data_IF_493052262647
#
_entry.id   IF_493052262647
#
_cell.length_a   1.000
_cell.length_b   1.000
_cell.length_c   1.000
_cell.angle_alpha   90.00
_cell.angle_beta   90.00
_cell.angle_gamma   90.00
#
_symmetry.space_group_name_H-M   'P 1'
#
loop_
_entity.id
_entity.type
_entity.pdbx_description
1 polymer ?
#
# COMPACT_ATOMS: atom_id res chain seq x y z
N UNK A 1 5.76 -16.13 -23.50
CA UNK A 1 6.43 -14.83 -24.36
C UNK A 1 5.37 -13.76 -23.88
N UNK A 2 4.02 -13.59 -24.03
CA UNK A 2 3.41 -12.72 -24.48
C UNK A 2 2.96 -12.04 -22.68
N UNK A 3 3.76 -12.24 -21.35
CA UNK A 3 2.96 -11.58 -20.09
C UNK A 3 4.24 -10.72 -19.78
N UNK A 4 5.13 -10.40 -20.53
CA UNK A 4 6.22 -9.27 -20.87
C UNK A 4 6.09 -7.89 -21.42
N UNK A 5 5.01 -8.19 -22.00
CA UNK A 5 4.15 -6.69 -22.25
C UNK A 5 2.94 -5.90 -21.13
N UNK A 6 2.84 -6.61 -20.25
CA UNK A 6 1.85 -6.38 -19.12
C UNK A 6 2.43 -6.03 -18.25
N UNK A 7 3.32 -6.55 -17.80
CA UNK A 7 4.39 -6.39 -16.78
C UNK A 7 5.15 -4.61 -16.97
N UNK A 8 5.13 -4.43 -18.46
CA UNK A 8 6.06 -3.26 -18.87
C UNK A 8 5.33 -1.88 -18.35
N UNK A 9 3.68 -1.84 -18.32
CA UNK A 9 3.32 -0.37 -18.29
C UNK A 9 2.93 -0.24 -16.64
N UNK A 10 2.58 -0.90 -16.31
CA UNK A 10 2.10 -0.28 -14.69
C UNK A 10 3.09 -0.84 -13.47
N UNK A 11 3.65 -2.12 -13.72
CA UNK A 11 4.45 -2.16 -12.95
C UNK A 11 6.20 -1.89 -13.54
N UNK A 12 6.51 -1.52 -14.91
CA UNK A 12 7.48 -1.45 -15.32
C UNK A 12 8.22 -0.02 -14.60
N UNK A 13 7.62 1.11 -14.23
CA UNK A 13 8.33 2.25 -13.17
C UNK A 13 8.87 1.85 -12.28
N UNK A 14 8.14 0.86 -11.35
CA UNK A 14 8.07 -0.01 -10.12
C UNK A 14 8.68 -1.06 -10.65
N UNK A 15 9.04 -1.97 -11.55
CA UNK A 15 9.46 -3.02 -11.61
C UNK A 15 10.78 -2.81 -13.01
N UNK A 16 10.76 -1.93 -13.18
CA UNK A 16 11.47 -1.84 -14.87
C UNK A 16 13.00 -1.80 -14.87
N UNK A 17 13.48 -2.35 -13.68
CA UNK A 17 14.70 -2.82 -13.22
C UNK A 17 14.84 -4.14 -13.25
N UNK A 18 13.29 -5.03 -12.75
CA UNK A 18 13.78 -6.11 -12.14
C UNK A 18 12.26 -6.79 -12.76
N UNK A 19 12.49 -7.73 -13.82
CA UNK A 19 11.75 -8.70 -14.67
C UNK A 19 11.36 -10.04 -13.50
N UNK A 20 11.21 -9.75 -12.35
CA UNK A 20 11.17 -10.88 -11.25
C UNK A 20 10.54 -10.49 -9.62
N UNK A 21 9.90 -8.79 -9.60
CA UNK A 21 9.14 -8.98 -8.50
C UNK A 21 8.25 -9.44 -8.78
N UNK A 22 7.93 -10.70 -8.70
CA UNK A 22 7.09 -11.56 -8.17
C UNK A 22 6.99 -12.41 -6.52
N UNK A 23 5.77 -12.67 -5.86
CA UNK A 23 4.44 -11.72 -5.72
C UNK A 23 4.99 -10.09 -5.29
N UNK A 24 4.30 -9.62 -5.71
CA UNK A 24 3.99 -8.04 -5.97
C UNK A 24 2.58 -7.31 -4.96
N UNK A 25 2.87 -6.00 -4.24
CA UNK A 25 1.82 -6.01 -3.56
C UNK A 25 1.83 -4.30 -3.92
N UNK A 26 0.52 -3.49 -3.90
CA UNK A 26 0.42 -2.17 -4.21
C UNK A 26 -0.78 -1.79 -3.51
N UNK A 27 -0.42 -1.56 -2.28
CA UNK A 27 -1.21 -0.26 -1.48
C UNK A 27 -1.48 1.30 -2.04
N UNK A 28 -3.01 1.84 -2.26
CA UNK A 28 -3.33 3.06 -2.65
C UNK A 28 -3.70 3.92 -1.23
N UNK A 29 -2.94 4.88 -0.51
CA UNK A 29 -3.67 5.63 0.93
C UNK A 29 -3.93 6.82 -0.15
N UNK A 30 -5.32 7.23 0.62
CA UNK A 30 -6.38 8.26 0.01
C UNK A 30 -7.23 8.72 0.50
N UNK A 31 -8.66 9.36 -0.26
CA UNK A 31 -9.80 8.96 0.25
C UNK A 31 -10.47 7.41 1.23
N UNK A 32 -9.70 6.31 0.50
CA UNK A 32 -9.50 5.01 0.96
C UNK A 32 -8.66 4.49 0.92
N UNK A 33 -8.24 3.16 1.51
CA UNK A 33 -7.26 2.50 1.36
C UNK A 33 -7.89 1.22 0.63
N UNK A 34 -7.14 0.88 -0.59
CA UNK A 34 -6.64 -0.06 -1.43
C UNK A 34 -5.73 -0.63 -1.58
N UNK A 35 -6.08 -2.13 -2.04
CA UNK A 35 -5.45 -2.69 -2.09
C UNK A 35 -4.80 -3.75 -3.00
N UNK A 36 -3.99 -4.15 -4.05
CA UNK A 36 -4.03 -5.12 -4.98
C UNK A 36 -2.79 -6.12 -5.30
N UNK A 37 -2.34 -7.18 -5.83
CA UNK A 37 -1.32 -7.94 -5.81
C UNK A 37 -1.32 -8.49 -6.77
N UNK A 38 -0.01 -9.15 -7.46
CA UNK A 38 0.35 -9.84 -8.51
C UNK A 38 1.23 -11.20 -8.27
N UNK A 39 0.53 -12.57 -8.06
CA UNK A 39 1.09 -13.47 -7.70
C UNK A 39 0.94 -14.24 -9.30
N UNK A 40 2.19 -14.93 -9.75
CA UNK A 40 2.89 -15.47 -10.68
C UNK A 40 2.37 -14.78 -12.37
N UNK A 41 2.28 -13.95 -12.55
CA UNK A 41 2.45 -12.61 -12.97
C UNK A 41 0.71 -12.32 -13.18
N UNK A 42 -0.36 -13.27 -12.43
CA UNK A 42 -1.67 -12.81 -12.75
C UNK A 42 -2.23 -11.85 -11.49
N UNK A 43 -3.06 -10.83 -11.70
CA UNK A 43 -3.43 -10.49 -10.51
C UNK A 43 -4.64 -11.14 -9.71
N UNK A 44 -4.30 -10.64 -8.14
CA UNK A 44 -4.55 -11.49 -7.06
C UNK A 44 -6.00 -11.37 -7.32
N UNK A 45 -6.97 -12.21 -7.48
CA UNK A 45 -7.91 -12.49 -7.23
C UNK A 45 -8.38 -13.84 -6.38
N UNK A 46 -9.59 -13.75 -5.36
CA UNK A 46 -10.07 -15.00 -4.78
C UNK A 46 -11.93 -14.72 -5.11
N UNK A 47 -12.47 -15.40 -4.29
CA UNK A 47 -14.13 -15.04 -4.19
C UNK A 47 -14.54 -13.69 -4.30
N UNK A 48 -13.67 -12.22 -4.41
CA UNK A 48 -13.68 -11.58 -5.16
C UNK A 48 -12.16 -10.91 -5.00
N UNK A 49 -12.09 -9.59 -5.02
CA UNK A 49 -10.71 -8.30 -5.31
C UNK A 49 -9.95 -8.54 -3.43
N UNK A 50 -8.99 -8.55 -3.17
CA UNK A 50 -8.56 -8.43 -1.71
C UNK A 50 -9.16 -6.80 -1.20
N UNK A 51 -9.99 -7.10 0.01
CA UNK A 51 -9.72 -5.92 0.42
C UNK A 51 -8.97 -5.22 1.59
N UNK A 52 -7.93 -5.27 1.27
CA UNK A 52 -6.79 -4.96 2.08
C UNK A 52 -6.55 -3.73 3.10
N UNK A 53 -7.41 -2.87 2.38
CA UNK A 53 -7.78 -1.46 3.25
C UNK A 53 -8.67 -1.65 4.63
N UNK A 54 -9.70 -2.89 4.16
CA UNK A 54 -10.42 -3.03 5.48
C UNK A 54 -9.76 -4.19 6.57
N UNK A 55 -8.58 -4.75 6.96
CA UNK A 55 -7.76 -5.43 7.75
C UNK A 55 -8.10 -4.36 8.81
N UNK A 56 -8.57 -5.29 10.30
CA UNK A 56 -8.10 -4.84 11.65
C UNK A 56 -6.64 -5.00 11.35
N UNK A 57 -6.40 -3.66 12.39
CA UNK A 57 -4.88 -3.64 12.65
C UNK A 57 -5.32 -2.96 14.29
N UNK A 58 -4.00 -3.10 14.97
CA UNK A 58 -3.95 -2.88 16.57
C UNK A 58 -4.24 -1.22 16.67
N UNK A 59 -5.62 -0.78 16.90
CA UNK A 59 -5.84 0.34 17.96
C UNK A 59 -5.42 0.76 18.84
N UNK A 60 -3.95 2.29 18.79
CA UNK A 60 -3.87 2.87 20.16
C UNK A 60 -4.75 3.99 20.49
N UNK A 61 -5.34 3.17 21.41
CA UNK A 61 -6.52 3.97 22.62
C UNK A 61 -6.12 5.16 22.94
N UNK A 62 -5.14 4.83 23.79
CA UNK A 62 -4.09 5.40 24.55
C UNK A 62 -3.94 6.67 24.14
N UNK A 63 -3.78 6.59 22.57
CA UNK A 63 -2.87 7.59 22.34
C UNK A 63 -3.97 8.71 21.29
N UNK A 64 -4.75 7.40 20.65
CA UNK A 64 -5.74 8.13 19.69
C UNK A 64 -6.87 8.20 19.64
N UNK A 65 -7.65 8.69 20.39
CA UNK A 65 -9.25 8.33 20.97
C UNK A 65 -10.17 8.63 19.63
N UNK A 66 -9.49 8.93 18.45
CA UNK A 66 -10.55 8.93 17.24
C UNK A 66 -11.48 7.30 16.94
N UNK A 67 -12.40 7.21 17.22
CA UNK A 67 -12.85 5.90 16.81
C UNK A 67 -13.06 5.34 15.27
N UNK A 68 -12.76 5.91 14.09
CA UNK A 68 -12.22 5.43 13.06
C UNK A 68 -13.28 6.11 11.94
N UNK A 69 -13.21 6.08 10.70
CA UNK A 69 -13.95 6.93 10.02
C UNK A 69 -14.60 5.81 8.71
N UNK A 70 -14.36 4.32 9.00
CA UNK A 70 -14.66 3.24 8.06
C UNK A 70 -16.57 3.27 8.45
N UNK A 71 -17.55 3.05 8.06
CA UNK A 71 -18.74 2.65 8.02
C UNK A 71 -19.13 1.38 8.45
N UNK A 72 -18.41 0.72 8.04
CA UNK A 72 -18.91 -0.93 8.26
C UNK A 72 -17.81 -1.56 9.53
N UNK A 73 -16.55 -1.00 9.77
CA UNK A 73 -15.68 -1.68 10.73
C UNK A 73 -15.41 -0.64 11.69
N UNK A 74 -15.51 0.78 11.61
CA UNK A 74 -15.09 1.73 12.57
C UNK A 74 -13.67 2.03 12.29
N UNK A 75 -12.87 1.43 12.94
CA UNK A 75 -11.53 1.12 13.38
C UNK A 75 -10.65 0.37 12.42
N UNK A 76 -10.71 -0.07 11.47
CA UNK A 76 -9.99 -1.07 10.93
C UNK A 76 -8.52 0.14 10.08
N UNK A 77 -7.85 -0.59 9.45
CA UNK A 77 -6.55 0.13 8.55
C UNK A 77 -7.12 1.45 7.58
N UNK A 78 -8.49 1.47 6.69
CA UNK A 78 -9.03 2.63 5.82
C UNK A 78 -9.68 3.42 7.60
N UNK A 79 -10.21 2.92 8.12
CA UNK A 79 -11.30 4.17 9.51
C UNK A 79 -10.00 4.85 10.21
N UNK A 80 -8.77 4.07 10.53
CA UNK A 80 -7.38 4.95 11.12
C UNK A 80 -7.21 5.66 10.18
N UNK A 81 -6.80 5.29 8.91
CA UNK A 81 -5.24 5.75 8.08
C UNK A 81 -5.58 6.13 6.36
N UNK A 82 -7.15 6.73 6.29
CA UNK A 82 -7.62 7.15 4.99
C UNK A 82 -7.48 8.71 5.69
N UNK A 83 -7.58 9.48 4.12
CA UNK A 83 -7.39 11.22 4.13
C UNK A 83 -8.62 11.16 5.21
N UNK A 84 -10.28 11.10 5.00
CA UNK A 84 -10.98 11.40 6.09
C UNK A 84 -10.72 10.99 7.83
N UNK A 85 -10.20 9.96 7.57
CA UNK A 85 -9.66 9.88 8.79
C UNK A 85 -8.49 10.85 9.61
N UNK A 86 -7.61 11.33 8.89
CA UNK A 86 -7.03 12.36 9.01
C UNK A 86 -7.60 13.33 9.05
N UNK A 87 -8.43 13.72 8.69
CA UNK A 87 -9.22 15.33 8.83
C UNK A 87 -10.32 15.01 9.69
N UNK A 88 -10.81 13.95 10.44
CA UNK A 88 -12.12 14.12 11.52
C UNK A 88 -11.08 13.99 12.88
N UNK A 89 -9.56 13.23 12.63
CA UNK A 89 -9.03 13.43 13.88
C UNK A 89 -8.12 14.84 14.60
N UNK A 90 -7.96 15.24 13.24
CA UNK A 90 -7.14 16.45 13.38
C UNK A 90 -7.58 18.12 12.78
N UNK A 91 -9.12 17.89 12.37
CA UNK A 91 -10.04 18.71 11.88
C UNK A 91 -9.73 19.66 10.37
N UNK A 92 -7.96 18.73 9.87
CA UNK A 92 -7.61 19.48 9.00
C UNK A 92 -7.56 18.23 8.25
N UNK A 93 -7.18 18.64 6.65
CA UNK A 93 -7.16 17.64 5.37
C UNK A 93 -5.60 17.52 6.00
N UNK A 94 -5.20 16.45 5.45
CA UNK A 94 -3.90 15.77 5.24
C UNK A 94 -2.85 16.69 4.78
N UNK A 95 -3.13 17.40 3.60
CA UNK A 95 -2.29 18.16 2.74
C UNK A 95 -2.34 19.46 3.34
N UNK A 96 -2.46 20.07 4.07
CA UNK A 96 -2.59 21.40 5.43
C UNK A 96 -1.91 21.30 6.53
N UNK A 97 -1.32 19.73 6.63
CA UNK A 97 -1.35 19.34 7.80
C UNK A 97 0.85 19.24 7.59
N UNK A 98 1.63 20.56 8.23
CA UNK A 98 3.07 20.80 8.25
C UNK A 98 3.33 19.43 8.34
N UNK A 99 5.02 19.11 7.43
CA UNK A 99 5.57 17.49 7.62
C UNK A 99 6.19 17.33 9.43
N UNK A 100 6.34 18.24 10.00
CA UNK A 100 6.43 18.24 11.36
C UNK A 100 5.38 17.72 12.87
N UNK A 101 4.25 17.40 12.13
CA UNK A 101 2.96 17.13 12.93
C UNK A 101 3.01 16.16 13.17
N UNK A 102 2.15 16.03 14.55
CA UNK A 102 1.96 14.81 15.16
C UNK A 102 1.33 13.41 14.48
N UNK A 103 0.44 14.07 13.91
CA UNK A 103 -0.50 13.02 13.15
C UNK A 103 0.27 12.15 11.60
N UNK A 104 1.59 12.70 11.33
CA UNK A 104 2.68 11.85 10.15
C UNK A 104 3.30 10.74 11.42
N UNK A 105 3.26 10.85 12.35
CA UNK A 105 3.63 9.68 12.98
C UNK A 105 2.68 8.81 13.48
N UNK A 106 1.59 8.74 13.81
CA UNK A 106 -0.09 8.05 13.95
C UNK A 106 0.24 7.22 12.78
N UNK A 107 0.27 8.15 11.71
CA UNK A 107 -0.36 7.85 10.44
C UNK A 107 0.85 6.68 10.02
N UNK A 108 1.73 6.57 10.11
CA UNK A 108 3.05 5.77 9.96
C UNK A 108 2.96 4.64 10.44
N UNK A 109 2.28 4.38 11.76
CA UNK A 109 2.46 3.51 12.77
C UNK A 109 1.27 2.32 12.22
N UNK A 110 0.07 3.00 11.60
CA UNK A 110 -1.26 2.53 11.44
C UNK A 110 -1.02 1.45 10.22
N UNK A 111 -0.28 2.52 9.04
CA UNK A 111 0.35 1.94 7.87
C UNK A 111 1.40 0.96 8.19
N UNK A 112 2.49 1.17 9.19
CA UNK A 112 3.36 -0.17 9.75
C UNK A 112 2.79 -1.19 10.02
N UNK A 113 1.84 -1.47 10.70
CA UNK A 113 1.05 -2.57 11.20
C UNK A 113 0.31 -3.58 9.67
N UNK A 114 -0.36 -2.64 8.86
CA UNK A 114 -0.65 -3.65 7.78
C UNK A 114 0.24 -3.77 6.61
N UNK A 115 0.92 -2.71 6.76
CA UNK A 115 2.25 -3.90 5.86
C UNK A 115 3.07 -4.68 6.64
N UNK A 116 3.37 -4.75 7.69
CA UNK A 116 4.05 -6.06 8.41
C UNK A 116 2.74 -7.35 8.31
N UNK A 117 1.67 -6.88 8.38
CA UNK A 117 0.96 -7.93 8.36
C UNK A 117 0.77 -8.71 7.24
N UNK A 118 0.74 -7.92 6.13
CA UNK A 118 1.05 -8.03 4.44
C UNK A 118 2.10 -9.09 3.82
N UNK A 119 3.25 -8.61 4.72
CA UNK A 119 4.70 -9.20 4.35
C UNK A 119 4.36 -10.61 5.41
N UNK A 120 3.96 -10.58 6.35
CA UNK A 120 3.80 -12.05 6.89
C UNK A 120 2.82 -12.53 6.34
N UNK A 121 1.88 -12.44 5.15
CA UNK A 121 0.91 -12.91 4.95
C UNK A 121 1.58 -13.90 3.77
N UNK A 122 2.11 -13.13 2.73
CA UNK A 122 2.16 -12.80 1.23
C UNK A 122 3.69 -12.72 0.93
N UNK A 123 4.78 -12.73 1.97
CA UNK A 123 5.83 -12.57 1.57
C UNK A 123 6.34 -11.77 0.18
N UNK A 124 5.47 -10.72 -0.11
CA UNK A 124 5.89 -9.97 -1.51
C UNK A 124 7.86 -10.03 -1.68
N UNK A 125 7.61 -10.20 -3.08
CA UNK A 125 9.53 -9.38 -3.24
C UNK A 125 9.19 -8.18 -3.42
N UNK A 126 8.23 -6.98 -3.06
CA UNK A 126 8.15 -5.64 -3.57
C UNK A 126 6.95 -4.87 -2.61
N UNK A 127 6.61 -4.39 -1.88
CA UNK A 127 5.54 -3.55 -1.66
C UNK A 127 5.92 -1.62 -2.19
N UNK A 128 4.80 -1.55 -3.00
CA UNK A 128 4.16 -0.18 -3.09
C UNK A 128 3.54 0.24 -2.54
N UNK A 129 3.42 2.01 -2.13
CA UNK A 129 2.86 2.37 -1.83
C UNK A 129 2.18 3.79 -1.92
N UNK A 130 1.35 4.14 -2.73
CA UNK A 130 1.03 5.43 -3.18
C UNK A 130 -0.09 5.74 -2.63
N UNK A 131 -0.94 7.14 -3.43
CA UNK A 131 -2.02 7.63 -2.96
C UNK A 131 -1.92 9.17 -2.05
N UNK A 132 -2.92 9.65 -2.42
CA UNK A 132 -2.05 11.54 -1.91
C UNK A 132 -1.91 11.68 -0.31
N UNK A 133 -2.33 10.93 0.49
CA UNK A 133 -1.28 10.45 1.78
C UNK A 133 -0.22 10.44 1.86
N UNK A 134 0.52 9.46 0.97
CA UNK A 134 1.59 9.37 0.44
C UNK A 134 2.62 10.28 0.01
N UNK A 135 1.58 11.68 -0.46
CA UNK A 135 2.97 13.04 -1.02
C UNK A 135 3.44 13.49 0.32
N UNK A 136 3.33 13.10 1.30
CA UNK A 136 3.65 13.53 2.68
C UNK A 136 5.46 12.90 2.44
N UNK A 137 6.12 13.67 1.91
CA UNK A 137 7.73 12.92 2.21
C UNK A 137 8.56 12.02 3.31
N UNK A 138 7.66 12.43 4.00
CA UNK A 138 8.40 12.08 5.27
C UNK A 138 7.92 10.56 6.22
N UNK A 139 6.55 10.45 5.22
CA UNK A 139 5.72 9.48 5.63
C UNK A 139 6.32 8.15 5.51
N UNK A 140 6.74 8.05 4.05
CA UNK A 140 7.45 6.73 3.53
C UNK A 140 8.61 6.53 4.95
N UNK A 141 9.42 7.22 4.70
CA UNK A 141 10.44 6.47 5.30
C UNK A 141 10.24 6.47 7.02
N UNK A 142 8.90 7.07 7.34
CA UNK A 142 8.77 6.42 8.83
C UNK A 142 8.13 5.08 8.71
N UNK A 143 7.58 5.01 7.86
CA UNK A 143 6.76 3.65 7.62
C UNK A 143 7.75 2.40 7.85
N UNK A 144 8.96 2.76 6.58
CA UNK A 144 10.04 1.53 6.75
C UNK A 144 11.03 1.35 7.97
N UNK A 145 10.72 2.18 8.68
CA UNK A 145 11.94 2.14 10.20
C UNK A 145 10.20 1.56 10.84
N UNK A 146 9.23 1.87 11.26
CA UNK A 146 8.32 1.19 11.94
C UNK A 146 8.30 -0.15 11.03
N UNK A 147 8.24 -0.67 10.10
CA UNK A 147 8.24 -2.25 9.44
C UNK A 147 8.86 -2.82 10.13
N UNK A 148 10.46 -2.67 9.81
CA UNK A 148 11.38 -2.74 10.53
C UNK A 148 11.94 -3.32 11.79
N UNK A 149 11.00 -2.39 12.61
CA UNK A 149 10.85 -2.32 14.40
C UNK A 149 9.91 -3.64 14.35
N UNK A 150 8.75 -3.50 13.71
CA UNK A 150 7.78 -5.00 14.12
C UNK A 150 8.02 -5.69 13.53
N UNK A 151 8.76 -6.24 12.37
CA UNK A 151 9.05 -7.60 12.33
C UNK A 151 10.52 -7.97 13.14
N UNK A 152 10.96 -7.03 13.59
CA UNK A 152 12.00 -7.46 14.31
C UNK A 152 13.19 -8.59 14.42
N UNK A 153 13.73 -9.01 12.98
CA UNK A 153 14.45 -9.70 12.52
C UNK A 153 14.20 -10.97 12.52
N UNK A 154 12.52 -11.44 12.70
CA UNK A 154 11.96 -12.50 12.25
C UNK A 154 11.78 -12.86 11.47
N UNK A 155 11.58 -11.91 10.21
CA UNK A 155 11.76 -11.77 8.73
C UNK A 155 12.85 -11.47 7.94
N UNK A 156 13.51 -12.90 7.87
CA UNK A 156 15.10 -12.65 7.91
C UNK A 156 15.98 -12.78 6.50
N UNK A 157 15.43 -11.82 5.26
CA UNK A 157 16.14 -11.62 4.15
C UNK A 157 16.32 -10.42 3.69
N UNK A 158 17.95 -10.42 3.13
CA UNK A 158 18.32 -9.10 2.31
C UNK A 158 17.77 -7.80 2.39
N UNK A 159 16.52 -7.71 1.49
CA UNK A 159 16.06 -7.30 1.10
C UNK A 159 15.00 -6.19 1.99
N UNK A 160 14.64 -7.25 3.38
CA UNK A 160 14.13 -5.89 4.10
C UNK A 160 15.16 -5.77 5.22
N UNK A 161 16.43 -6.64 5.42
CA UNK A 161 16.99 -6.14 6.38
C UNK A 161 18.07 -5.16 6.19
N UNK A 162 18.51 -5.34 5.01
CA UNK A 162 19.79 -4.05 4.20
C UNK A 162 19.06 -3.46 3.21
N UNK A 163 18.31 -3.70 2.51
CA UNK A 163 17.84 -2.66 1.25
C UNK A 163 16.54 -2.54 1.66
N UNK A 164 15.69 -2.04 2.70
CA UNK A 164 14.02 -1.63 2.90
C UNK A 164 13.59 -0.56 2.19
N UNK A 165 14.57 0.00 1.88
CA UNK A 165 14.14 1.58 1.43
C UNK A 165 14.05 1.17 -0.60
N UNK A 166 14.62 -0.10 -1.05
CA UNK A 166 13.88 -0.86 -2.44
C UNK A 166 12.86 -1.85 -2.27
N UNK A 167 12.80 -2.23 -0.97
CA UNK A 167 11.53 -3.26 -0.58
C UNK A 167 10.51 -2.56 -0.40
N UNK A 168 10.23 -1.79 0.10
CA UNK A 168 8.95 -0.70 0.86
C UNK A 168 9.17 0.63 0.07
N UNK A 169 8.34 0.92 -1.42
CA UNK A 169 8.77 2.34 -2.38
C UNK A 169 7.38 2.80 -2.97
N UNK A 170 7.82 3.98 -2.89
CA UNK A 170 6.77 4.59 -3.51
C UNK A 170 6.41 4.76 -5.27
N UNK A 171 5.47 4.75 -5.51
CA UNK A 171 4.77 4.67 -7.11
C UNK A 171 5.88 5.13 -7.92
N UNK A 172 6.75 4.72 -9.13
CA UNK A 172 7.50 5.32 -10.58
C UNK A 172 6.65 5.74 -10.68
N UNK A 173 5.58 5.65 -11.79
CA UNK A 173 4.58 6.46 -12.68
C UNK A 173 3.98 7.54 -11.57
N UNK A 174 4.03 7.65 -10.35
CA UNK A 174 3.42 8.55 -9.39
C UNK A 174 2.04 8.74 -9.25
N UNK A 175 1.25 9.79 -9.69
CA UNK A 175 -0.07 10.32 -9.45
C UNK A 175 -1.05 9.46 -11.24
N UNK A 176 -0.08 8.90 -11.88
CA UNK A 176 -0.74 8.35 -13.20
C UNK A 176 -0.62 6.60 -12.87
N UNK A 177 0.44 6.06 -11.71
CA UNK A 177 -0.54 4.66 -11.89
C UNK A 177 -1.27 4.19 -11.61
N UNK A 178 -2.72 4.74 -11.44
CA UNK A 178 -3.90 4.34 -11.15
C UNK A 178 -4.45 4.29 -12.62
N UNK A 179 -4.30 5.29 -13.07
CA UNK A 179 -4.78 5.92 -14.83
C UNK A 179 -4.18 4.49 -15.71
N UNK A 180 -2.71 4.24 -15.76
CA UNK A 180 -2.26 3.70 -16.53
C UNK A 180 -2.62 2.18 -16.16
N UNK A 181 -2.84 1.72 -14.91
CA UNK A 181 -3.33 0.77 -14.33
C UNK A 181 -4.72 0.53 -14.95
N UNK A 182 -5.94 0.82 -14.94
CA UNK A 182 -6.91 1.15 -15.95
C UNK A 182 -6.78 0.88 -16.99
N UNK A 183 -5.62 1.06 -17.63
CA UNK A 183 -5.66 1.07 -19.41
C UNK A 183 -5.12 -0.60 -19.59
N UNK A 184 -4.09 -0.40 -18.67
CA UNK A 184 -2.88 -1.91 -18.69
C UNK A 184 -4.01 -3.41 -18.60
N UNK A 185 -5.65 -2.83 -17.84
CA UNK A 185 -6.38 -3.94 -17.41
C UNK A 185 -7.63 -3.94 -18.39
N UNK A 186 -8.12 -2.95 -19.17
CA UNK A 186 -8.48 -2.78 -20.40
C UNK A 186 -7.86 -3.25 -21.53
N UNK A 187 -6.60 -3.47 -22.00
CA UNK A 187 -5.93 -3.68 -22.58
C UNK A 187 -5.83 -5.38 -22.73
N UNK A 188 -5.81 -5.86 -21.44
CA UNK A 188 -5.82 -7.26 -21.17
C UNK A 188 -6.89 -8.13 -21.23
N UNK A 189 -8.26 -7.54 -21.05
CA UNK A 189 -9.57 -7.86 -20.91
C UNK A 189 -9.76 -7.42 -22.76
N UNK A 190 -9.08 -6.99 -23.78
CA UNK A 190 -9.71 -6.95 -24.89
C UNK A 190 -8.49 -8.01 -25.53
N UNK A 191 -7.64 -8.48 -25.29
CA UNK A 191 -6.40 -9.75 -25.11
C UNK A 191 -7.28 -11.07 -24.96
N UNK A 192 -7.61 -11.31 -24.07
CA UNK A 192 -8.21 -12.36 -23.72
C UNK A 192 -10.15 -12.36 -23.27
N UNK A 193 -10.94 -12.56 -24.40
CA UNK A 193 -12.21 -12.27 -24.67
C UNK A 193 -12.83 -13.45 -24.30
N UNK A 194 -12.03 -14.66 -23.25
CA UNK A 194 -13.00 -15.59 -23.26
C UNK A 194 -12.84 -16.06 -21.70
N UNK A 195 -13.74 -15.30 -20.72
CA UNK A 195 -13.33 -15.87 -18.91
C UNK A 195 -14.57 -14.88 -18.33
N UNK A 196 -16.12 -14.69 -19.06
CA UNK A 196 -17.41 -14.41 -18.18
C UNK A 196 -18.44 -15.41 -17.75
#
# INVERSE_FOLDING_TARGET
RRHTRLQGDWSSDVCSSDLGCDPLVYLTVGTGIGGGGLINGELMHGLIHPEMGHISIPHHWDKDPYPGSCPYHGDCLEGLAAGPALEGRWGKPGNELPPEHPAWDLEASYLAEAVATIISILSPHRIIIGGGVLEQSTLLPKIRRLVDAKLNGYVRHPSILDSIDDYIVAPGLGNKAGVLGAFALAENALESPAHL
#
